data_IF_033370787989
#
_entry.id   IF_033370787989
#
_cell.length_a   1.000
_cell.length_b   1.000
_cell.length_c   1.000
_cell.angle_alpha   90.00
_cell.angle_beta   90.00
_cell.angle_gamma   90.00
#
_symmetry.space_group_name_H-M   'P 1'
#
loop_
_entity.id
_entity.type
_entity.pdbx_description
1 polymer ?
#
# COMPACT_ATOMS: atom_id res chain seq x y z
N UNK A 1 -31.41 1.12 -29.54
CA UNK A 1 -30.20 1.56 -30.42
C UNK A 1 -29.86 3.09 -29.62
N UNK A 2 -28.32 2.88 -29.63
CA UNK A 2 -27.87 4.10 -28.83
C UNK A 2 -27.86 5.34 -29.07
N UNK A 3 -28.09 6.53 -28.97
CA UNK A 3 -28.48 8.16 -29.29
C UNK A 3 -27.44 8.48 -28.55
N UNK A 4 -26.92 9.54 -29.55
CA UNK A 4 -26.00 10.71 -28.80
C UNK A 4 -26.54 11.71 -28.85
N UNK A 5 -26.43 12.10 -27.73
CA UNK A 5 -26.84 13.85 -27.45
C UNK A 5 -25.28 15.03 -26.83
N UNK A 6 -25.55 16.01 -27.33
CA UNK A 6 -24.11 16.80 -27.06
C UNK A 6 -24.36 17.34 -25.29
N UNK A 7 -23.01 17.67 -25.36
CA UNK A 7 -23.25 18.16 -23.71
C UNK A 7 -23.61 19.71 -23.84
N UNK A 8 -23.97 19.94 -25.03
CA UNK A 8 -24.01 21.67 -25.11
C UNK A 8 -26.20 22.25 -25.23
N UNK A 9 -26.44 20.30 -25.65
CA UNK A 9 -27.64 20.46 -25.37
C UNK A 9 -28.20 19.92 -24.13
N UNK A 10 -27.34 19.15 -23.15
CA UNK A 10 -27.75 18.51 -21.64
C UNK A 10 -28.25 20.05 -20.70
N UNK A 11 -29.68 20.17 -20.47
CA UNK A 11 -30.01 20.76 -19.15
C UNK A 11 -30.30 19.92 -17.88
N UNK A 12 -30.68 20.97 -17.07
CA UNK A 12 -30.86 20.28 -15.68
C UNK A 12 -32.44 19.18 -15.31
N UNK A 13 -33.22 19.87 -16.54
CA UNK A 13 -34.46 19.14 -16.46
C UNK A 13 -34.51 18.44 -17.03
N UNK A 14 -33.37 17.91 -17.87
CA UNK A 14 -33.34 16.50 -18.82
C UNK A 14 -33.44 15.10 -17.64
N UNK A 15 -33.85 14.07 -17.70
CA UNK A 15 -33.89 12.80 -17.41
C UNK A 15 -34.39 12.43 -18.13
N UNK A 16 -33.35 11.09 -18.35
CA UNK A 16 -33.54 9.76 -19.37
C UNK A 16 -34.14 8.42 -18.81
N UNK A 17 -34.87 7.85 -19.28
CA UNK A 17 -35.47 6.60 -19.50
C UNK A 17 -34.64 5.07 -19.44
N UNK A 18 -33.56 5.60 -20.03
CA UNK A 18 -32.19 4.36 -19.53
C UNK A 18 -31.29 5.58 -19.10
N UNK A 19 -29.98 4.68 -18.55
CA UNK A 19 -28.37 5.52 -18.64
C UNK A 19 -27.91 6.05 -19.38
N UNK A 20 -27.71 7.42 -19.21
CA UNK A 20 -26.77 8.46 -19.59
C UNK A 20 -25.65 7.79 -19.44
N UNK A 21 -24.63 7.71 -20.80
CA UNK A 21 -23.07 7.19 -20.83
C UNK A 21 -22.52 8.04 -21.47
N UNK A 22 -21.37 7.78 -20.75
CA UNK A 22 -20.22 8.63 -21.39
C UNK A 22 -19.21 7.28 -22.09
N UNK A 23 -18.50 7.54 -23.31
CA UNK A 23 -18.42 6.84 -24.47
C UNK A 23 -18.72 5.02 -24.76
N UNK A 24 -20.42 5.32 -24.68
CA UNK A 24 -20.98 3.79 -24.10
C UNK A 24 -20.92 3.02 -23.57
N UNK A 25 -20.03 3.54 -22.19
CA UNK A 25 -19.54 3.09 -21.25
C UNK A 25 -20.08 3.33 -20.09
N UNK A 26 -19.60 5.11 -19.81
CA UNK A 26 -20.10 4.86 -18.45
C UNK A 26 -21.14 5.79 -17.82
N UNK A 27 -21.95 5.23 -17.01
CA UNK A 27 -22.78 6.41 -16.63
C UNK A 27 -22.74 7.27 -16.30
N UNK A 28 -23.03 8.14 -16.34
CA UNK A 28 -23.18 9.45 -16.32
C UNK A 28 -24.20 10.01 -15.11
N UNK A 29 -25.01 9.95 -15.46
CA UNK A 29 -26.64 9.71 -14.78
C UNK A 29 -27.02 8.21 -14.82
N UNK A 30 -28.03 8.01 -13.97
CA UNK A 30 -28.77 6.63 -14.00
C UNK A 30 -30.06 6.87 -14.72
N UNK A 31 -30.77 5.89 -15.14
CA UNK A 31 -31.94 5.99 -15.96
C UNK A 31 -33.13 7.07 -14.94
N UNK A 32 -33.71 7.35 -15.28
CA UNK A 32 -35.09 8.52 -14.41
C UNK A 32 -34.13 9.62 -13.42
N UNK A 33 -32.83 9.65 -13.06
CA UNK A 33 -32.41 10.63 -12.41
C UNK A 33 -32.20 12.16 -13.82
N UNK A 34 -32.66 13.04 -12.92
CA UNK A 34 -32.20 14.46 -13.35
C UNK A 34 -30.75 14.77 -13.83
N UNK A 35 -30.91 15.35 -14.64
CA UNK A 35 -29.24 15.83 -15.22
C UNK A 35 -28.92 16.95 -14.13
N UNK A 36 -27.76 17.01 -13.62
CA UNK A 36 -27.43 17.84 -12.48
C UNK A 36 -26.89 18.95 -13.49
N UNK A 37 -26.63 20.50 -12.93
CA UNK A 37 -26.06 21.56 -13.28
C UNK A 37 -24.41 21.04 -13.24
N UNK A 38 -24.03 20.38 -12.20
CA UNK A 38 -22.84 19.61 -11.92
C UNK A 38 -22.08 18.98 -12.70
N UNK A 39 -23.14 18.33 -12.78
CA UNK A 39 -22.64 16.81 -14.53
C UNK A 39 -22.16 17.46 -15.76
N UNK A 40 -23.36 18.57 -15.94
CA UNK A 40 -23.04 19.09 -17.50
C UNK A 40 -21.73 20.32 -17.37
N UNK A 41 -21.30 20.77 -16.00
CA UNK A 41 -20.56 21.34 -16.02
C UNK A 41 -18.89 20.65 -16.26
N UNK A 42 -19.25 19.58 -15.39
CA UNK A 42 -17.94 18.52 -14.94
C UNK A 42 -17.63 17.96 -16.68
N UNK A 43 -18.68 17.43 -17.27
CA UNK A 43 -18.58 17.18 -19.17
C UNK A 43 -17.58 18.31 -19.33
N UNK A 44 -18.30 18.83 -19.11
CA UNK A 44 -17.39 20.82 -20.26
C UNK A 44 -15.89 20.25 -19.60
N UNK A 45 -15.78 21.11 -18.21
CA UNK A 45 -14.85 21.10 -18.15
C UNK A 45 -14.00 19.88 -18.40
N UNK A 46 -14.22 18.54 -18.52
CA UNK A 46 -13.19 17.33 -19.26
C UNK A 46 -13.69 17.23 -20.38
N UNK A 47 -13.64 18.08 -21.22
CA UNK A 47 -13.64 18.46 -22.85
C UNK A 47 -14.50 17.23 -23.08
N UNK A 48 -15.36 16.63 -22.61
CA UNK A 48 -16.09 15.38 -23.23
C UNK A 48 -17.35 16.29 -24.50
N UNK A 49 -17.49 15.61 -25.39
CA UNK A 49 -18.29 16.49 -26.25
C UNK A 49 -19.74 15.86 -26.21
N UNK A 50 -19.57 14.56 -25.97
CA UNK A 50 -20.90 14.08 -26.52
C UNK A 50 -21.44 12.42 -25.71
N UNK A 51 -22.51 12.58 -24.56
CA UNK A 51 -23.03 10.93 -24.50
C UNK A 51 -24.05 10.47 -24.93
N UNK A 52 -23.59 9.43 -24.64
CA UNK A 52 -25.03 8.27 -25.35
C UNK A 52 -25.62 7.87 -24.41
N UNK A 53 -27.54 7.74 -24.89
CA UNK A 53 -28.42 7.04 -23.98
C UNK A 53 -29.18 6.14 -24.61
N UNK A 54 -29.82 5.00 -24.16
CA UNK A 54 -30.90 4.20 -24.84
C UNK A 54 -31.98 4.47 -24.34
N UNK A 55 -33.02 4.60 -24.87
CA UNK A 55 -34.86 5.24 -24.79
C UNK A 55 -34.74 6.06 -25.06
N UNK A 56 -35.27 7.53 -24.44
CA UNK A 56 -35.90 8.61 -24.62
C UNK A 56 -35.91 9.37 -23.66
N UNK A 57 -35.98 10.99 -23.77
CA UNK A 57 -35.29 12.08 -22.92
C UNK A 57 -37.24 12.40 -22.76
N UNK A 58 -36.97 12.33 -20.82
CA UNK A 58 -37.72 13.48 -20.44
C UNK A 58 -37.93 14.58 -19.80
N UNK A 59 -38.35 15.73 -20.40
CA UNK A 59 -38.44 17.16 -20.03
C UNK A 59 -39.35 16.73 -18.97
N UNK A 60 -38.53 17.21 -17.39
CA UNK A 60 -39.64 17.93 -16.49
C UNK A 60 -40.28 19.18 -16.87
N UNK A 61 -41.63 19.45 -16.96
CA UNK A 61 -42.42 20.50 -16.86
C UNK A 61 -43.50 19.53 -15.68
N UNK A 62 -43.73 20.30 -14.96
CA UNK A 62 -44.87 20.51 -14.08
C UNK A 62 -46.13 19.71 -14.12
N UNK A 63 -46.28 18.78 -13.73
CA UNK A 63 -47.69 18.17 -13.60
C UNK A 63 -47.73 17.96 -12.00
N UNK A 64 -48.39 19.23 -10.92
CA UNK A 64 -49.45 19.34 -10.69
C UNK A 64 -50.78 18.42 -11.67
N UNK A 65 -51.65 17.61 -11.16
CA UNK A 65 -52.69 17.41 -11.17
C UNK A 65 -53.46 15.91 -10.93
N UNK A 66 -53.56 15.39 -10.08
CA UNK A 66 -54.33 14.38 -9.62
C UNK A 66 -53.61 13.02 -8.45
N UNK A 67 -53.94 13.45 -6.98
CA UNK A 67 -54.39 12.57 -6.60
C UNK A 67 -55.41 13.03 -5.60
N UNK A 68 -56.89 12.81 -5.57
CA UNK A 68 -57.32 13.22 -4.19
C UNK A 68 -57.68 12.29 -3.05
N UNK A 69 -57.32 12.75 -1.82
CA UNK A 69 -58.56 12.39 -0.80
C UNK A 69 -57.27 11.29 0.29
N UNK A 70 -56.95 12.28 1.42
CA UNK A 70 -57.71 12.11 2.62
C UNK A 70 -57.14 13.01 3.59
N UNK A 71 -58.03 13.27 4.75
CA UNK A 71 -58.07 14.38 5.26
C UNK A 71 -57.47 13.78 6.26
N UNK A 72 -57.11 15.22 7.25
CA UNK A 72 -57.12 15.28 8.49
C UNK A 72 -56.03 15.54 9.14
N UNK A 73 -55.31 16.23 10.13
CA UNK A 73 -55.96 17.24 11.30
C UNK A 73 -54.79 18.54 11.38
N UNK A 74 -55.14 19.53 11.54
CA UNK A 74 -54.84 20.33 12.14
C UNK A 74 -54.36 20.32 13.60
N UNK A 75 -53.28 21.05 14.09
CA UNK A 75 -53.20 22.33 15.09
C UNK A 75 -51.95 22.07 16.19
N UNK A 76 -51.57 23.46 16.64
CA UNK A 76 -51.18 24.56 16.41
C UNK A 76 -49.87 25.18 16.94
N UNK A 77 -49.52 26.29 16.21
CA UNK A 77 -48.63 27.04 16.98
C UNK A 77 -47.54 27.13 17.94
N UNK A 78 -46.13 27.06 17.77
CA UNK A 78 -45.84 27.17 19.12
C UNK A 78 -44.58 28.33 18.12
N UNK A 79 -44.59 29.51 18.86
CA UNK A 79 -43.52 30.66 18.65
C UNK A 79 -42.20 30.11 18.46
N UNK A 80 -41.05 31.17 17.92
CA UNK A 80 -39.61 30.95 18.04
C UNK A 80 -38.87 31.40 18.93
N UNK A 81 -38.83 30.44 20.09
CA UNK A 81 -37.19 30.48 21.12
C UNK A 81 -36.25 30.57 20.08
N UNK A 82 -35.29 31.76 20.53
CA UNK A 82 -34.08 32.07 20.22
C UNK A 82 -33.14 30.71 20.90
N UNK A 83 -32.91 29.78 19.77
CA UNK A 83 -31.35 29.08 20.28
C UNK A 83 -30.46 29.26 20.07
N UNK A 84 -29.74 30.01 21.39
CA UNK A 84 -28.60 30.19 21.67
C UNK A 84 -27.53 28.98 20.83
N UNK A 85 -26.02 29.22 19.82
CA UNK A 85 -25.55 28.86 19.56
C UNK A 85 -24.43 27.81 20.94
N UNK A 86 -24.72 26.20 20.64
CA UNK A 86 -23.62 25.97 21.62
C UNK A 86 -22.68 25.87 21.32
N UNK A 87 -21.63 26.53 21.94
CA UNK A 87 -19.75 26.84 21.57
C UNK A 87 -19.81 25.55 20.82
N UNK A 88 -18.84 25.32 19.97
CA UNK A 88 -17.59 24.30 19.33
C UNK A 88 -17.27 23.39 19.97
N UNK A 89 -17.94 22.00 20.71
CA UNK A 89 -17.15 21.02 21.41
C UNK A 89 -16.60 20.67 20.04
N UNK A 90 -15.51 20.72 19.66
CA UNK A 90 -14.36 20.23 19.06
C UNK A 90 -14.64 18.37 19.84
N UNK A 91 -15.01 17.51 19.29
CA UNK A 91 -15.33 16.19 19.46
C UNK A 91 -14.07 15.50 19.38
N UNK A 92 -13.36 14.65 20.16
CA UNK A 92 -11.85 14.31 20.85
C UNK A 92 -11.62 13.28 19.32
N UNK A 93 -10.70 13.92 18.27
CA UNK A 93 -9.84 13.28 17.05
C UNK A 93 -8.44 13.32 17.45
N UNK A 94 -8.19 12.86 18.73
CA UNK A 94 -6.78 13.41 19.14
C UNK A 94 -5.87 12.27 19.68
N UNK A 95 -6.65 10.85 19.75
CA UNK A 95 -5.95 9.94 20.18
C UNK A 95 -4.29 9.33 19.41
N UNK A 96 -5.23 9.03 18.41
CA UNK A 96 -4.09 8.68 17.07
C UNK A 96 -3.06 9.27 16.98
N UNK A 97 -3.02 10.68 16.45
CA UNK A 97 -2.03 12.01 16.78
C UNK A 97 -0.83 11.63 17.74
N UNK A 98 -1.48 11.52 19.19
CA UNK A 98 -0.43 11.48 19.99
C UNK A 98 0.41 9.90 19.96
N UNK A 99 -0.67 8.93 19.77
CA UNK A 99 0.33 7.62 19.81
C UNK A 99 0.94 7.55 18.89
N UNK A 100 0.98 7.80 17.27
CA UNK A 100 1.54 7.59 16.35
C UNK A 100 2.87 8.39 16.98
N UNK A 101 2.84 9.55 17.73
CA UNK A 101 4.44 9.99 17.99
C UNK A 101 5.05 9.67 18.86
N UNK A 102 4.38 8.65 19.87
CA UNK A 102 5.14 7.92 21.12
C UNK A 102 5.56 7.01 20.42
N UNK A 103 4.88 6.21 19.50
CA UNK A 103 5.33 5.14 18.44
C UNK A 103 6.47 5.60 17.74
N UNK A 104 6.58 6.86 17.02
CA UNK A 104 7.70 7.05 16.71
C UNK A 104 8.66 7.53 17.10
N UNK A 105 8.77 8.42 18.37
CA UNK A 105 9.80 9.11 19.68
C UNK A 105 10.20 7.30 20.18
N UNK A 106 9.64 5.99 20.39
CA UNK A 106 10.21 4.99 20.82
C UNK A 106 11.29 4.22 20.06
N UNK A 107 10.57 4.01 18.48
CA UNK A 107 11.31 4.21 17.26
C UNK A 107 12.84 4.56 17.17
N UNK A 108 12.46 5.86 17.14
CA UNK A 108 13.90 6.54 17.57
C UNK A 108 14.92 6.34 18.05
N UNK A 109 14.64 6.10 19.54
CA UNK A 109 15.59 5.67 20.46
C UNK A 109 16.30 4.06 20.00
N UNK A 110 15.80 3.27 18.93
CA UNK A 110 15.86 2.08 18.81
C UNK A 110 17.06 2.06 17.75
N UNK A 111 17.30 3.19 17.23
CA UNK A 111 18.24 3.55 16.00
C UNK A 111 19.70 2.47 16.08
N UNK A 112 20.12 2.57 17.05
CA UNK A 112 21.69 1.84 17.56
C UNK A 112 21.35 0.35 17.77
N UNK A 113 20.21 -0.05 18.00
CA UNK A 113 19.74 -1.48 18.09
C UNK A 113 20.01 -2.40 16.90
N UNK A 114 20.18 -4.22 17.21
CA UNK A 114 19.66 -5.19 16.33
C UNK A 114 18.88 -4.81 15.17
N UNK A 115 19.60 -5.43 13.73
CA UNK A 115 18.39 -5.12 12.76
C UNK A 115 16.49 -5.27 12.90
N UNK A 116 16.63 -6.37 13.97
CA UNK A 116 15.70 -6.85 14.24
C UNK A 116 14.55 -6.00 15.35
N UNK A 117 15.23 -5.57 15.96
CA UNK A 117 14.45 -4.93 16.76
C UNK A 117 14.51 -3.44 16.39
N UNK A 118 15.04 -2.94 15.61
CA UNK A 118 14.77 -2.03 14.49
C UNK A 118 13.42 -2.29 13.70
N UNK A 119 13.68 -3.39 13.14
CA UNK A 119 11.99 -4.00 12.24
C UNK A 119 10.86 -4.06 12.54
N UNK A 120 11.14 -4.20 13.89
CA UNK A 120 9.91 -4.83 14.67
C UNK A 120 9.36 -3.83 15.34
N UNK A 121 10.38 -2.19 15.86
CA UNK A 121 9.68 -0.66 16.02
C UNK A 121 9.16 -0.47 14.98
N UNK A 122 9.76 -0.26 13.42
CA UNK A 122 8.88 0.11 12.25
C UNK A 122 8.17 -0.51 11.93
N UNK A 123 7.46 -1.26 12.65
CA UNK A 123 6.42 -2.07 11.95
C UNK A 123 5.63 -1.87 12.95
N UNK A 124 5.58 -1.46 13.91
CA UNK A 124 4.65 -1.10 15.39
C UNK A 124 3.85 0.48 14.96
N UNK A 125 4.47 1.61 14.06
CA UNK A 125 4.56 2.72 13.86
C UNK A 125 3.97 2.45 12.57
N UNK A 126 3.97 1.45 11.48
CA UNK A 126 2.88 1.36 10.27
C UNK A 126 2.12 0.77 10.59
N UNK A 127 1.74 0.10 11.76
CA UNK A 127 0.23 -0.52 12.64
C UNK A 127 -0.53 0.66 12.71
N UNK A 128 0.10 1.72 13.35
CA UNK A 128 -0.58 3.26 13.70
C UNK A 128 -0.95 3.68 12.81
N UNK A 129 -0.03 3.92 11.63
CA UNK A 129 -0.58 4.67 10.47
C UNK A 129 -1.65 3.78 9.84
N UNK A 130 -1.36 2.52 10.18
CA UNK A 130 -3.17 1.97 9.69
C UNK A 130 -4.23 2.15 10.32
N UNK A 131 -4.17 2.17 10.73
CA UNK A 131 -5.53 2.64 12.07
C UNK A 131 -5.46 4.04 12.13
N UNK A 132 -4.48 4.87 11.92
CA UNK A 132 -5.11 5.87 11.16
C UNK A 132 -5.62 6.28 10.16
N UNK A 133 -5.48 5.75 9.16
CA UNK A 133 -6.08 5.48 8.05
C UNK A 133 -7.29 5.01 7.56
N UNK A 134 -7.76 3.90 8.39
CA UNK A 134 -8.91 3.48 8.96
C UNK A 134 -9.71 4.29 9.79
N UNK A 135 -9.30 5.24 10.86
CA UNK A 135 -10.22 5.64 11.41
C UNK A 135 -10.38 7.64 10.88
N UNK A 136 -9.68 7.58 9.38
CA UNK A 136 -10.15 8.47 8.29
C UNK A 136 -11.30 8.28 7.60
N UNK A 137 -11.05 6.82 7.20
CA UNK A 137 -12.45 6.63 6.03
C UNK A 137 -13.76 6.04 7.33
N UNK A 138 -13.48 5.73 7.90
CA UNK A 138 -14.73 5.42 9.18
C UNK A 138 -15.27 6.60 9.75
N UNK A 139 -14.33 8.02 9.96
CA UNK A 139 -14.57 9.26 10.24
C UNK A 139 -15.77 9.87 9.21
N UNK A 140 -15.47 9.76 7.80
CA UNK A 140 -15.75 9.97 6.98
C UNK A 140 -16.77 9.39 6.39
N UNK A 141 -17.11 7.91 6.68
CA UNK A 141 -18.00 7.06 6.20
C UNK A 141 -19.58 7.56 7.14
N UNK A 142 -19.02 8.01 8.34
CA UNK A 142 -20.23 8.13 9.48
C UNK A 142 -20.81 9.92 9.88
N UNK A 143 -19.44 10.69 9.45
CA UNK A 143 -19.23 12.35 9.49
C UNK A 143 -19.55 12.56 8.43
N UNK A 144 -19.18 12.51 7.13
CA UNK A 144 -19.15 13.13 5.88
C UNK A 144 -18.17 14.28 5.50
N UNK A 145 -17.04 13.78 6.83
CA UNK A 145 -16.17 15.48 7.03
C UNK A 145 -14.44 14.17 7.08
N UNK A 146 -13.53 15.11 6.76
CA UNK A 146 -12.03 15.02 6.74
C UNK A 146 -11.56 16.48 7.02
N UNK A 147 -10.59 16.43 8.45
CA UNK A 147 -10.01 17.23 8.74
C UNK A 147 -8.35 17.26 7.86
N UNK A 148 -8.57 18.05 7.02
CA UNK A 148 -7.25 18.58 5.98
C UNK A 148 -6.08 18.90 6.65
N UNK A 149 -6.39 19.75 7.90
CA UNK A 149 -5.25 20.25 8.62
C UNK A 149 -4.20 19.26 9.17
N UNK A 150 -4.94 18.58 9.90
CA UNK A 150 -4.65 17.45 10.95
C UNK A 150 -3.77 16.54 10.01
N UNK A 151 -4.70 15.94 8.93
CA UNK A 151 -4.59 14.77 8.03
C UNK A 151 -2.81 15.11 7.51
N UNK A 152 -3.09 16.74 7.11
CA UNK A 152 -1.33 17.47 6.51
C UNK A 152 -0.51 17.34 7.53
N UNK A 153 -0.53 17.32 8.77
CA UNK A 153 0.30 17.20 9.88
C UNK A 153 0.87 15.58 9.94
N UNK A 154 -0.10 14.90 9.98
CA UNK A 154 -0.09 13.57 10.08
C UNK A 154 0.62 12.79 9.03
N UNK A 155 0.35 13.46 8.04
CA UNK A 155 1.33 13.10 6.62
C UNK A 155 2.78 13.47 6.47
N UNK A 156 2.50 14.99 7.12
CA UNK A 156 4.26 15.32 6.88
C UNK A 156 5.35 14.46 7.52
N UNK A 157 4.66 13.84 8.59
CA UNK A 157 5.19 12.73 9.72
C UNK A 157 5.45 11.54 9.20
N UNK A 158 4.65 11.27 8.40
CA UNK A 158 4.49 9.88 7.74
C UNK A 158 6.05 9.81 6.91
N UNK A 159 5.98 11.10 5.79
CA UNK A 159 6.54 11.33 5.11
C UNK A 159 8.51 11.39 5.55
N UNK A 160 8.01 11.87 6.26
CA UNK A 160 9.74 12.12 7.28
C UNK A 160 10.05 10.46 8.07
N UNK A 161 8.96 9.92 8.65
CA UNK A 161 9.60 8.34 8.61
C UNK A 161 9.42 7.67 7.74
N UNK A 162 9.15 7.68 6.35
CA UNK A 162 9.37 6.90 5.36
C UNK A 162 10.56 6.99 4.65
N UNK A 163 10.65 8.27 4.91
CA UNK A 163 12.68 8.70 4.06
C UNK A 163 14.11 8.28 5.31
N UNK A 164 13.46 8.32 6.56
CA UNK A 164 13.95 7.86 7.81
C UNK A 164 14.88 6.35 7.64
N UNK A 165 13.34 5.66 7.23
CA UNK A 165 13.25 3.84 7.74
C UNK A 165 13.03 3.55 6.39
N UNK A 166 13.38 3.63 4.87
CA UNK A 166 12.62 3.66 3.69
C UNK A 166 13.25 1.84 3.83
N UNK A 167 14.17 1.43 3.77
CA UNK A 167 14.26 0.30 3.80
C UNK A 167 13.74 -0.99 4.85
N UNK A 168 12.69 -0.68 6.11
CA UNK A 168 12.60 -1.42 6.64
C UNK A 168 10.67 -1.39 6.25
N UNK A 169 10.54 -0.14 5.93
CA UNK A 169 8.93 -0.03 5.97
C UNK A 169 8.71 -0.77 4.20
N UNK A 170 9.43 -0.57 3.47
CA UNK A 170 9.73 -1.32 1.90
C UNK A 170 9.37 -2.52 2.20
N UNK A 171 9.53 -3.55 3.50
CA UNK A 171 10.00 -5.17 3.57
C UNK A 171 8.43 -5.09 3.93
N UNK A 172 8.13 -4.72 4.91
CA UNK A 172 6.57 -4.71 5.39
C UNK A 172 5.46 -5.19 4.72
N UNK A 173 5.31 -6.39 4.69
CA UNK A 173 3.91 -6.82 4.26
C UNK A 173 2.64 -7.36 4.97
N UNK A 174 2.11 -7.01 4.56
CA UNK A 174 0.43 -7.57 5.32
C UNK A 174 0.13 -8.82 5.08
N UNK A 175 -0.33 -9.83 5.96
CA UNK A 175 -0.73 -11.15 5.67
C UNK A 175 -1.86 -10.73 4.81
N UNK A 176 -2.53 -11.91 4.54
CA UNK A 176 -3.27 -12.27 3.20
C UNK A 176 -5.06 -12.16 4.13
N UNK A 177 -4.58 -12.50 5.59
CA UNK A 177 -5.89 -11.94 6.55
C UNK A 177 -5.98 -10.65 6.74
N UNK A 178 -5.14 -10.21 7.41
CA UNK A 178 -5.09 -8.87 7.48
C UNK A 178 -5.83 -7.79 6.27
N UNK A 179 -5.65 -8.19 4.94
CA UNK A 179 -5.90 -7.53 3.34
C UNK A 179 -7.22 -7.84 3.81
N UNK A 180 -7.25 -9.32 4.01
CA UNK A 180 -8.90 -9.84 3.72
C UNK A 180 -9.72 -8.57 4.23
N UNK A 181 -9.54 -8.94 5.64
CA UNK A 181 -10.45 -8.10 6.81
C UNK A 181 -10.36 -6.65 6.66
N UNK A 182 -9.44 -5.72 5.74
CA UNK A 182 -9.53 -4.37 5.38
C UNK A 182 -8.44 -4.41 4.81
N UNK A 183 -8.97 -4.65 3.55
CA UNK A 183 -8.88 -4.04 1.65
C UNK A 183 -8.38 -2.81 1.63
N UNK A 184 -9.43 -2.12 1.76
CA UNK A 184 -8.63 -0.82 1.01
C UNK A 184 -7.66 0.05 2.45
N UNK A 185 -8.24 -0.16 3.58
CA UNK A 185 -6.77 0.46 4.53
C UNK A 185 -5.48 -0.10 4.12
N UNK A 186 -5.60 -1.53 3.80
CA UNK A 186 -4.47 -2.25 3.58
C UNK A 186 -3.61 -1.67 1.60
N UNK A 187 -4.45 -1.69 0.96
CA UNK A 187 -4.01 -0.90 -0.55
C UNK A 187 -3.47 0.28 -0.21
N UNK A 188 -4.73 0.83 0.61
CA UNK A 188 -4.14 2.70 1.11
C UNK A 188 -2.81 2.85 1.31
N UNK A 189 -2.22 1.82 2.58
CA UNK A 189 -0.84 2.18 2.95
C UNK A 189 0.00 2.09 2.52
N UNK A 190 -0.25 0.67 1.77
CA UNK A 190 1.24 -0.07 1.01
C UNK A 190 1.27 1.36 -0.26
N UNK A 191 0.49 1.29 -1.37
CA UNK A 191 0.15 2.22 -2.48
C UNK A 191 1.34 4.06 -2.03
N UNK A 192 0.44 4.28 -0.68
CA UNK A 192 1.16 5.39 0.20
C UNK A 192 2.47 5.56 0.38
N UNK A 193 3.11 4.57 0.65
CA UNK A 193 4.56 4.27 1.29
C UNK A 193 5.25 3.84 -0.25
N UNK A 194 4.88 3.74 -1.34
CA UNK A 194 5.05 3.19 -3.08
C UNK A 194 5.57 4.63 -3.20
N UNK A 195 4.29 5.26 -3.15
CA UNK A 195 4.12 6.36 -3.59
C UNK A 195 5.36 7.51 -3.10
N UNK A 196 5.37 7.94 -1.74
CA UNK A 196 5.79 8.74 -1.02
C UNK A 196 7.68 8.18 -1.08
N UNK A 197 7.93 7.14 -1.47
CA UNK A 197 8.98 6.31 -2.03
C UNK A 197 9.74 6.75 -3.27
N UNK A 198 8.86 6.76 -4.25
CA UNK A 198 9.22 7.48 -5.34
C UNK A 198 8.92 8.66 -5.52
N UNK A 199 8.22 9.52 -4.75
CA UNK A 199 8.76 11.02 -5.13
C UNK A 199 10.13 12.04 -4.18
N UNK A 200 10.38 10.99 -3.51
CA UNK A 200 11.36 11.02 -2.66
C UNK A 200 12.68 10.50 -3.90
N UNK A 201 12.71 9.65 -4.89
CA UNK A 201 13.62 9.22 -5.40
C UNK A 201 13.34 10.70 -6.34
N UNK A 202 11.89 11.14 -7.20
CA UNK A 202 12.05 11.97 -7.56
C UNK A 202 12.36 13.36 -7.66
N UNK A 203 12.80 13.32 -6.03
CA UNK A 203 13.50 14.83 -5.83
C UNK A 203 11.90 15.62 -5.66
N UNK A 204 11.32 15.19 -5.18
CA UNK A 204 9.80 16.39 -5.11
C UNK A 204 10.01 17.06 -3.47
N UNK A 205 10.07 18.27 -4.04
CA UNK A 205 10.21 18.86 -2.64
C UNK A 205 9.10 18.94 -1.65
N UNK A 206 9.03 18.86 0.00
CA UNK A 206 8.46 18.09 1.57
C UNK A 206 7.15 18.60 0.85
N UNK A 207 6.57 19.48 0.55
CA UNK A 207 5.21 19.66 0.43
C UNK A 207 4.53 19.70 -0.82
N UNK A 208 4.89 18.58 -1.53
CA UNK A 208 4.28 18.45 -2.63
C UNK A 208 4.25 16.72 -2.62
N UNK A 209 5.31 16.01 -1.39
CA UNK A 209 4.89 15.06 -0.91
C UNK A 209 4.15 14.43 -0.11
N UNK A 210 3.78 15.55 0.66
CA UNK A 210 2.51 15.60 1.60
C UNK A 210 1.32 15.39 0.72
N UNK A 211 1.12 16.40 -0.14
CA UNK A 211 0.44 16.36 -0.91
C UNK A 211 -0.51 14.75 -1.91
N UNK A 212 1.43 14.72 -2.56
CA UNK A 212 0.46 13.49 -2.71
C UNK A 212 0.64 12.20 -1.64
N UNK A 213 1.10 12.09 -0.53
CA UNK A 213 0.65 11.27 0.41
C UNK A 213 -0.52 11.16 0.75
N UNK A 214 -1.21 12.67 1.12
CA UNK A 214 -2.66 12.69 1.16
C UNK A 214 -3.77 11.85 -0.09
N UNK A 215 -3.14 12.71 -0.63
CA UNK A 215 -3.81 12.05 -2.46
C UNK A 215 -3.89 10.57 -2.17
N UNK A 216 -2.50 9.73 -1.71
CA UNK A 216 -2.73 8.32 -1.99
C UNK A 216 -3.10 7.71 -0.78
N UNK A 217 -3.97 8.38 0.16
CA UNK A 217 -4.16 7.62 1.60
C UNK A 217 -5.65 7.97 1.06
N UNK A 218 -6.31 8.85 0.40
CA UNK A 218 -8.13 9.08 -0.31
C UNK A 218 -8.12 8.48 -1.50
N UNK A 219 -6.81 7.83 -2.34
CA UNK A 219 -7.20 7.54 -3.86
C UNK A 219 -8.56 6.51 -3.90
N UNK A 220 -8.80 5.83 -3.10
CA UNK A 220 -9.72 4.91 -3.19
C UNK A 220 -11.04 5.27 -2.13
N UNK A 221 -10.58 6.57 -1.63
CA UNK A 221 -12.24 6.60 -0.90
C UNK A 221 -13.99 6.75 -1.38
N UNK A 222 -13.41 7.15 -2.92
CA UNK A 222 -14.80 7.02 -3.71
C UNK A 222 -15.26 5.34 -3.66
N UNK A 223 -14.77 4.16 -3.23
CA UNK A 223 -14.92 2.82 -2.79
C UNK A 223 -16.08 2.81 -1.90
N UNK A 224 -16.07 3.60 -0.95
CA UNK A 224 -17.19 3.65 0.03
C UNK A 224 -18.40 4.41 -0.36
N UNK A 225 -18.94 4.61 -1.75
CA UNK A 225 -20.05 4.62 -2.62
C UNK A 225 -20.43 3.49 -3.32
N UNK A 226 -19.29 2.63 -3.50
CA UNK A 226 -19.70 1.16 -4.21
C UNK A 226 -19.88 0.28 -2.99
N UNK A 227 -20.88 -0.52 -3.50
CA UNK A 227 -20.99 -2.00 -2.59
C UNK A 227 -20.10 -3.08 -2.24
N UNK A 228 -20.03 -2.64 -1.29
CA UNK A 228 -18.32 -3.64 -0.52
C UNK A 228 -18.79 -4.83 -1.49
N UNK A 229 -19.89 -5.65 -1.60
CA UNK A 229 -19.63 -7.30 -2.25
C UNK A 229 -19.02 -7.10 -3.55
N UNK A 230 -18.83 -6.02 -4.72
CA UNK A 230 -18.42 -6.04 -6.17
C UNK A 230 -16.53 -6.28 -5.61
N UNK A 231 -16.54 -5.51 -4.45
CA UNK A 231 -14.66 -5.87 -4.70
C UNK A 231 -14.25 -6.65 -3.26
N UNK A 232 -15.06 -7.31 -2.70
CA UNK A 232 -14.57 -8.07 -1.39
C UNK A 232 -15.03 -9.87 -2.45
N UNK A 233 -15.67 -9.97 -3.18
CA UNK A 233 -15.90 -11.08 -3.86
C UNK A 233 -14.32 -11.99 -4.62
N UNK A 234 -14.40 -13.10 -4.47
CA UNK A 234 -13.50 -14.25 -4.99
C UNK A 234 -14.03 -14.64 -6.38
N UNK A 235 -15.53 -13.84 -7.17
CA UNK A 235 -15.73 -14.41 -8.48
C UNK A 235 -15.53 -13.36 -9.62
N UNK A 236 -15.33 -13.05 -10.55
CA UNK A 236 -14.75 -13.35 -11.65
C UNK A 236 -16.35 -12.05 -11.94
N UNK A 237 -15.74 -10.88 -11.77
CA UNK A 237 -16.64 -10.01 -11.66
C UNK A 237 -17.16 -9.84 -13.82
N UNK A 238 -18.61 -9.39 -13.64
CA UNK A 238 -19.47 -9.25 -14.78
C UNK A 238 -18.72 -7.79 -15.57
N UNK A 239 -19.17 -7.44 -16.73
CA UNK A 239 -18.84 -6.01 -17.39
C UNK A 239 -19.44 -4.94 -16.33
N UNK A 240 -20.54 -5.42 -16.35
CA UNK A 240 -21.33 -3.90 -15.47
C UNK A 240 -20.75 -3.55 -14.01
N UNK A 241 -20.45 -5.00 -13.22
CA UNK A 241 -19.49 -4.64 -11.90
C UNK A 241 -17.95 -4.18 -11.94
N UNK A 242 -17.59 -4.34 -13.04
CA UNK A 242 -16.19 -3.82 -13.39
C UNK A 242 -16.41 -2.46 -13.68
N UNK A 243 -17.56 -2.01 -14.28
CA UNK A 243 -17.70 -0.17 -14.75
C UNK A 243 -17.91 0.49 -13.28
N UNK A 244 -19.02 -0.23 -12.95
CA UNK A 244 -19.20 0.26 -11.33
C UNK A 244 -18.13 0.55 -10.32
N UNK A 245 -17.28 -0.44 -10.03
CA UNK A 245 -15.60 -0.35 -9.71
C UNK A 245 -15.27 0.79 -10.10
N UNK A 246 -15.20 0.72 -11.62
CA UNK A 246 -14.41 2.01 -12.21
C UNK A 246 -14.76 3.45 -12.07
N UNK A 247 -15.90 3.56 -11.36
CA UNK A 247 -16.44 4.92 -10.75
C UNK A 247 -15.54 5.66 -9.45
N UNK A 248 -15.31 4.84 -8.82
CA UNK A 248 -14.41 4.87 -7.59
C UNK A 248 -14.17 6.48 -7.94
N UNK A 249 -12.50 6.83 -8.61
CA UNK A 249 -11.87 7.95 -8.85
C UNK A 249 -12.92 8.89 -9.38
N UNK A 250 -13.82 8.98 -9.84
CA UNK A 250 -14.95 10.18 -10.03
C UNK A 250 -15.43 10.16 -8.53
N UNK A 251 -16.20 9.29 -8.40
CA UNK A 251 -17.02 8.98 -6.88
C UNK A 251 -16.35 9.56 -5.71
N UNK A 252 -14.57 9.51 -5.50
CA UNK A 252 -13.62 9.85 -5.17
C UNK A 252 -13.00 11.58 -4.90
N UNK A 253 -13.10 11.81 -6.03
CA UNK A 253 -12.95 13.65 -6.60
C UNK A 253 -13.95 14.24 -6.22
N UNK A 254 -15.14 13.98 -6.58
CA UNK A 254 -16.49 14.64 -5.91
C UNK A 254 -16.55 14.73 -4.45
N UNK A 255 -15.87 13.42 -3.79
CA UNK A 255 -16.06 13.27 -2.12
C UNK A 255 -15.23 14.56 -1.48
N UNK A 256 -13.70 14.88 -2.26
CA UNK A 256 -13.24 15.38 -1.61
C UNK A 256 -13.31 17.58 -2.37
N UNK A 257 -13.95 17.21 -3.30
CA UNK A 257 -14.64 18.24 -3.73
C UNK A 257 -15.42 19.23 -3.26
N UNK A 258 -16.27 18.05 -2.66
CA UNK A 258 -17.12 18.87 -1.58
C UNK A 258 -17.01 18.87 -0.20
N UNK A 259 -15.79 18.47 -0.08
CA UNK A 259 -14.54 18.79 1.25
C UNK A 259 -13.43 19.60 0.64
N UNK A 260 -13.59 20.67 0.03
CA UNK A 260 -12.91 21.60 -0.24
C UNK A 260 -11.38 21.38 -0.24
N UNK A 261 -11.42 20.44 -0.77
CA UNK A 261 -9.59 19.85 -0.98
C UNK A 261 -9.24 20.34 -2.66
N UNK A 262 -7.94 20.66 -2.29
CA UNK A 262 -6.76 21.32 -3.28
C UNK A 262 -6.82 20.37 -4.87
N UNK A 263 -6.99 21.17 -5.56
CA UNK A 263 -7.21 20.60 -6.96
C UNK A 263 -5.73 19.37 -7.34
N UNK A 264 -4.93 20.10 -7.21
CA UNK A 264 -3.50 19.08 -7.13
C UNK A 264 -4.29 17.13 -6.88
N UNK A 265 -4.86 17.29 -5.74
CA UNK A 265 -5.23 16.53 -4.74
C UNK A 265 -6.64 15.65 -5.87
N UNK A 266 -7.58 16.50 -5.91
CA UNK A 266 -8.47 15.72 -6.44
C UNK A 266 -8.14 15.32 -7.77
N UNK A 267 -7.15 15.75 -8.62
CA UNK A 267 -7.04 15.21 -9.88
C UNK A 267 -6.45 14.04 -9.77
N UNK A 268 -5.21 13.83 -8.88
CA UNK A 268 -4.61 13.05 -8.28
C UNK A 268 -5.28 11.80 -7.89
N UNK A 269 -6.56 11.58 -7.26
CA UNK A 269 -7.27 10.78 -7.15
C UNK A 269 -8.12 10.32 -8.24
N UNK A 270 -8.42 11.43 -8.92
CA UNK A 270 -9.05 11.41 -10.67
C UNK A 270 -8.40 10.10 -11.36
N UNK A 271 -6.74 10.26 -11.43
CA UNK A 271 -5.94 9.76 -12.35
C UNK A 271 -5.25 8.56 -12.14
N UNK A 272 -5.54 8.45 -10.81
CA UNK A 272 -4.76 6.90 -11.04
C UNK A 272 -4.96 5.91 -11.45
N UNK A 273 -6.02 5.36 -12.28
CA UNK A 273 -6.32 4.47 -13.29
C UNK A 273 -5.78 4.90 -14.55
N UNK A 274 -5.36 6.37 -14.97
CA UNK A 274 -5.14 6.59 -15.87
C UNK A 274 -3.96 5.93 -16.55
N UNK A 275 -3.73 5.75 -18.21
CA UNK A 275 -2.71 4.51 -18.72
C UNK A 275 -1.94 5.73 -19.44
N UNK A 276 -0.45 5.93 -19.52
CA UNK A 276 -0.05 7.01 -20.31
C UNK A 276 -0.39 6.42 -22.23
N UNK A 277 -0.93 5.44 -22.54
CA UNK A 277 -0.90 5.06 -23.94
C UNK A 277 -2.58 5.40 -23.94
N UNK A 278 -3.62 5.68 -22.93
CA UNK A 278 -4.89 6.06 -23.14
C UNK A 278 -5.93 5.17 -22.80
N UNK A 279 -5.20 4.09 -22.18
CA UNK A 279 -6.38 2.64 -22.31
C UNK A 279 -6.64 2.81 -20.98
N UNK A 280 -6.50 3.57 -19.80
CA UNK A 280 -7.00 3.94 -18.59
C UNK A 280 -8.25 4.74 -18.38
N UNK A 281 -8.94 4.74 -17.61
CA UNK A 281 -10.18 5.22 -16.93
C UNK A 281 -10.25 6.67 -15.39
N UNK A 282 -10.82 6.84 -15.02
CA UNK A 282 -12.21 7.01 -15.89
C UNK A 282 -12.10 7.84 -17.62
N UNK A 283 -11.43 9.14 -17.59
CA UNK A 283 -11.11 9.61 -18.84
C UNK A 283 -10.41 9.54 -20.17
N UNK A 284 -9.45 8.39 -19.62
CA UNK A 284 -8.77 8.06 -21.18
C UNK A 284 -8.01 8.72 -21.68
N UNK A 285 -7.37 9.68 -20.84
CA UNK A 285 -6.12 10.97 -21.09
C UNK A 285 -5.17 10.28 -21.06
N UNK A 286 -3.92 10.91 -22.12
CA UNK A 286 -2.90 10.34 -22.61
C UNK A 286 -1.86 11.34 -21.64
N UNK A 287 -0.21 10.99 -21.71
CA UNK A 287 1.20 11.33 -21.00
C UNK A 287 1.09 12.64 -20.10
N UNK A 288 0.91 13.84 -20.69
CA UNK A 288 0.63 15.30 -19.91
C UNK A 288 0.05 15.45 -19.77
N UNK A 289 -1.26 15.27 -20.10
CA UNK A 289 -2.64 15.16 -19.62
C UNK A 289 -2.84 14.70 -18.14
N UNK A 290 -2.14 13.67 -17.79
CA UNK A 290 -2.30 13.08 -16.86
C UNK A 290 -1.48 13.53 -15.42
N UNK A 291 -2.07 13.52 -14.33
CA UNK A 291 -1.54 14.63 -12.98
C UNK A 291 -0.37 13.91 -12.83
N UNK A 292 0.73 14.61 -12.20
CA UNK A 292 1.76 13.88 -11.73
C UNK A 292 1.76 12.91 -10.20
N UNK A 293 0.52 13.20 -9.85
CA UNK A 293 0.07 12.71 -8.72
C UNK A 293 -0.68 11.43 -9.07
N UNK A 294 -1.24 11.77 -10.18
CA UNK A 294 -2.20 10.07 -10.57
C UNK A 294 -0.86 9.02 -11.41
N UNK A 295 0.03 9.53 -11.96
CA UNK A 295 1.31 8.83 -12.35
C UNK A 295 1.83 8.15 -11.70
N UNK A 296 2.12 9.06 -10.32
CA UNK A 296 2.50 8.20 -9.54
C UNK A 296 2.27 7.15 -8.90
N UNK A 297 0.62 7.66 -8.52
CA UNK A 297 0.05 6.80 -7.84
C UNK A 297 -0.68 5.67 -8.48
N UNK A 298 -0.94 5.65 -9.89
CA UNK A 298 -1.31 4.33 -10.99
C UNK A 298 0.20 3.29 -10.76
N UNK A 299 1.91 3.85 -10.85
CA UNK A 299 2.56 2.73 -10.73
C UNK A 299 2.70 2.39 -9.37
N UNK A 300 2.58 3.01 -8.20
CA UNK A 300 2.00 2.26 -6.63
C UNK A 300 1.37 1.43 -6.77
N UNK A 301 0.04 1.81 -7.05
CA UNK A 301 -1.03 0.67 -6.71
C UNK A 301 -0.90 -0.53 -8.02
N UNK A 302 -0.19 -0.15 -9.45
CA UNK A 302 0.09 -1.49 -9.72
C UNK A 302 1.20 -2.34 -9.11
N UNK A 303 1.89 -2.11 -8.77
CA UNK A 303 3.09 -2.43 -8.14
C UNK A 303 2.55 -3.38 -7.31
N UNK A 304 1.89 -2.71 -6.23
CA UNK A 304 1.16 -3.16 -4.89
C UNK A 304 0.21 -4.10 -5.26
N UNK A 305 -0.61 -4.01 -6.29
CA UNK A 305 -1.65 -5.38 -6.58
C UNK A 305 -0.83 -6.68 -7.61
N UNK A 306 0.20 -6.22 -7.96
CA UNK A 306 0.75 -7.23 -8.51
C UNK A 306 1.55 -8.34 -7.76
N UNK A 307 2.14 -7.69 -6.47
CA UNK A 307 2.97 -8.09 -5.47
C UNK A 307 1.96 -8.88 -3.96
N UNK A 308 0.97 -7.97 -3.87
CA UNK A 308 0.19 -8.36 -2.95
C UNK A 308 -0.14 -9.84 -3.08
N UNK A 309 0.03 -10.80 -2.22
CA UNK A 309 -0.72 -12.10 -1.76
C UNK A 309 -2.42 -12.03 -1.67
N UNK A 310 -3.15 -12.62 -2.61
CA UNK A 310 -4.22 -13.05 -3.04
C UNK A 310 -4.52 -14.53 -2.64
N UNK A 311 -5.66 -14.95 -1.95
CA UNK A 311 -6.27 -16.08 -2.28
C UNK A 311 -6.07 -17.30 -2.67
N UNK A 312 -6.57 -16.37 -4.18
CA UNK A 312 -6.77 -17.14 -5.52
C UNK A 312 -5.35 -16.96 -6.38
N UNK A 313 -4.15 -16.70 -5.56
CA UNK A 313 -3.21 -16.23 -6.89
C UNK A 313 -1.74 -16.92 -6.31
N UNK A 314 -1.32 -17.41 -6.85
CA UNK A 314 -0.01 -17.61 -6.30
C UNK A 314 0.67 -16.26 -6.18
N UNK A 315 1.71 -16.23 -4.88
CA UNK A 315 2.14 -14.86 -4.33
C UNK A 315 3.44 -15.25 -5.49
N UNK A 316 3.57 -13.80 -6.07
CA UNK A 316 4.56 -13.39 -7.17
C UNK A 316 5.47 -12.73 -6.49
N UNK A 317 6.46 -12.99 -6.59
CA UNK A 317 7.67 -12.04 -5.80
C UNK A 317 7.96 -10.64 -5.96
N UNK A 318 8.21 -9.64 -5.14
CA UNK A 318 8.57 -8.85 -5.50
C UNK A 318 9.46 -8.26 -6.79
N UNK A 319 10.20 -9.25 -6.96
CA UNK A 319 11.37 -9.53 -8.15
C UNK A 319 10.18 -9.61 -9.25
N UNK A 320 9.39 -10.52 -9.32
CA UNK A 320 8.32 -11.19 -10.37
C UNK A 320 7.52 -9.36 -10.87
N UNK A 321 7.16 -8.71 -9.69
CA UNK A 321 5.87 -7.84 -9.70
C UNK A 321 7.18 -6.96 -11.17
N UNK A 322 8.70 -6.48 -10.03
CA UNK A 322 9.74 -5.56 -10.99
C UNK A 322 9.86 -5.75 -12.11
N UNK A 323 9.94 -7.17 -12.71
CA UNK A 323 10.09 -7.51 -14.06
C UNK A 323 9.26 -7.12 -15.18
N UNK A 324 7.52 -7.30 -14.48
CA UNK A 324 6.12 -7.21 -15.60
C UNK A 324 6.25 -5.40 -15.51
N UNK A 325 6.63 -4.59 -14.28
CA UNK A 325 6.64 -3.25 -14.39
C UNK A 325 7.47 -2.80 -15.43
N UNK A 326 9.03 -3.62 -15.74
CA UNK A 326 10.00 -3.31 -16.49
C UNK A 326 9.46 -3.08 -17.91
N UNK A 327 8.71 -4.77 -18.10
CA UNK A 327 8.60 -4.71 -19.56
C UNK A 327 7.45 -3.27 -20.24
N UNK A 328 6.83 -3.29 -18.38
CA UNK A 328 5.41 -1.92 -19.24
C UNK A 328 5.01 -2.10 -20.70
N UNK A 329 4.20 -3.29 -20.67
CA UNK A 329 3.40 -3.31 -21.81
C UNK A 329 3.08 -2.34 -22.05
N UNK A 330 2.90 -2.06 -23.87
CA UNK A 330 1.84 -1.10 -24.41
C UNK A 330 2.15 0.24 -23.78
N UNK A 331 3.25 0.27 -23.31
CA UNK A 331 3.80 1.72 -22.52
C UNK A 331 2.81 2.38 -21.22
N UNK A 332 1.76 1.55 -20.56
CA UNK A 332 0.74 2.03 -19.97
C UNK A 332 1.30 2.67 -18.58
N UNK A 333 2.59 2.67 -18.32
CA UNK A 333 3.06 3.65 -17.10
C UNK A 333 4.68 4.93 -17.59
N UNK A 334 4.44 5.73 -16.87
CA UNK A 334 5.64 7.00 -17.13
C UNK A 334 6.79 5.95 -16.52
N UNK A 335 7.96 6.07 -18.30
CA UNK A 335 8.99 5.15 -17.70
C UNK A 335 10.24 5.87 -16.87
N UNK A 336 9.74 7.46 -16.65
CA UNK A 336 10.56 8.01 -15.35
C UNK A 336 10.07 7.43 -13.79
N UNK A 337 8.64 7.17 -13.58
CA UNK A 337 8.06 7.04 -12.52
C UNK A 337 8.75 5.35 -11.92
N UNK A 338 8.40 4.49 -13.32
CA UNK A 338 9.27 3.28 -12.95
C UNK A 338 10.08 3.40 -12.51
N UNK A 339 11.14 3.99 -13.39
CA UNK A 339 12.56 3.99 -13.00
C UNK A 339 12.71 4.47 -11.85
N UNK A 340 12.17 5.10 -11.11
CA UNK A 340 12.21 5.47 -9.91
C UNK A 340 11.28 4.85 -8.17
N UNK A 341 10.76 3.92 -8.85
CA UNK A 341 10.18 2.25 -7.94
C UNK A 341 11.46 1.92 -8.49
N UNK A 342 11.91 1.40 -8.89
CA UNK A 342 13.04 0.52 -9.46
C UNK A 342 14.42 0.50 -8.35
N UNK A 343 14.88 1.93 -8.49
CA UNK A 343 15.92 2.36 -7.47
C UNK A 343 15.85 2.79 -6.36
N UNK A 344 14.49 3.13 -6.03
CA UNK A 344 13.55 3.08 -5.03
C UNK A 344 13.64 1.51 -4.27
N UNK A 345 13.31 0.35 -5.14
CA UNK A 345 13.27 -0.62 -4.86
C UNK A 345 14.48 -1.52 -4.93
N UNK A 346 15.31 -2.85 -3.81
CA UNK A 346 15.91 -3.54 -4.26
C UNK A 346 15.63 -4.64 -5.33
N UNK A 347 16.10 -4.61 -6.59
CA UNK A 347 15.77 -5.81 -7.53
C UNK A 347 15.70 -7.17 -6.64
N UNK A 348 16.38 -7.16 -5.65
CA UNK A 348 16.78 -8.23 -4.73
C UNK A 348 16.86 -7.76 -3.74
N UNK A 349 15.34 -8.52 -3.24
CA UNK A 349 14.77 -7.69 -1.80
C UNK A 349 15.58 -8.50 -0.63
N UNK A 350 15.91 -8.19 0.56
CA UNK A 350 16.58 -8.37 1.43
C UNK A 350 15.94 -9.74 1.92
N UNK A 351 16.82 -10.73 2.02
CA UNK A 351 16.04 -12.57 2.72
C UNK A 351 15.68 -13.29 1.52
N UNK A 352 15.90 -12.34 0.28
CA UNK A 352 15.63 -13.43 -0.97
C UNK A 352 16.68 -14.21 -1.44
N UNK A 353 16.41 -15.71 -1.72
CA UNK A 353 17.68 -16.53 -1.84
C UNK A 353 18.63 -16.39 -3.33
N UNK A 354 19.47 -16.37 -3.71
CA UNK A 354 20.12 -15.87 -5.06
C UNK A 354 20.94 -17.18 -5.60
N UNK A 355 21.21 -17.46 -6.96
CA UNK A 355 21.86 -17.96 -7.26
C UNK A 355 22.86 -17.31 -7.87
N UNK A 356 24.64 -17.48 -7.50
CA UNK A 356 25.48 -16.24 -8.19
C UNK A 356 25.98 -17.46 -9.63
N UNK A 357 27.18 -16.66 -10.27
CA UNK A 357 27.95 -17.41 -11.81
C UNK A 357 29.03 -18.03 -11.39
N UNK A 358 29.24 -18.13 -10.02
CA UNK A 358 30.32 -19.02 -9.79
C UNK A 358 29.60 -20.28 -8.71
N UNK A 359 28.18 -20.61 -9.25
CA UNK A 359 27.92 -21.82 -8.40
C UNK A 359 27.28 -21.73 -7.17
N UNK A 360 27.53 -20.63 -6.56
CA UNK A 360 27.15 -20.33 -4.98
C UNK A 360 25.82 -19.86 -4.75
N UNK A 361 25.04 -20.48 -3.47
CA UNK A 361 24.19 -20.08 -3.35
C UNK A 361 23.95 -18.81 -1.87
N UNK A 362 23.45 -17.75 -2.23
CA UNK A 362 23.49 -16.67 -1.24
C UNK A 362 22.02 -15.89 -1.03
N UNK A 363 21.83 -15.56 0.41
CA UNK A 363 20.60 -14.94 0.79
C UNK A 363 21.16 -13.11 0.28
N UNK A 364 20.36 -12.32 0.24
CA UNK A 364 20.24 -11.09 0.35
C UNK A 364 20.89 -10.39 1.38
N UNK A 365 21.67 -9.84 1.94
CA UNK A 365 21.70 -9.65 3.57
C UNK A 365 21.23 -7.64 3.47
N UNK A 366 21.77 -7.10 2.72
CA UNK A 366 21.85 -5.88 2.63
C UNK A 366 21.52 -4.88 0.70
N UNK A 367 21.05 -3.70 0.44
CA UNK A 367 21.11 -3.41 -0.83
C UNK A 367 21.89 -2.09 -0.82
N UNK A 368 22.68 -1.84 -1.81
CA UNK A 368 23.77 -0.87 -2.63
C UNK A 368 22.87 0.09 -2.51
N UNK A 369 23.13 1.26 -2.22
CA UNK A 369 22.21 3.13 -2.63
C UNK A 369 22.87 2.84 -3.99
N UNK A 370 22.05 3.22 -4.82
CA UNK A 370 21.80 3.65 -6.05
C UNK A 370 22.76 2.35 -7.42
N UNK A 371 22.90 1.16 -7.07
CA UNK A 371 23.02 -0.38 -7.71
C UNK A 371 22.12 -0.74 -6.85
N UNK A 372 20.81 -1.07 -7.45
CA UNK A 372 19.85 -1.97 -7.23
C UNK A 372 19.77 -3.36 -7.67
N UNK A 373 20.35 -3.16 -8.92
CA UNK A 373 21.25 -5.08 -9.31
C UNK A 373 22.07 -5.40 -8.41
N UNK A 374 22.73 -4.81 -7.96
CA UNK A 374 24.24 -5.47 -7.34
C UNK A 374 23.99 -5.17 -5.77
N UNK A 375 23.28 -5.88 -5.18
CA UNK A 375 22.65 -5.91 -3.70
C UNK A 375 24.05 -6.42 -2.92
N UNK A 376 24.72 -6.45 -1.88
CA UNK A 376 25.35 -7.50 -0.43
C UNK A 376 25.00 -8.28 -0.46
N UNK A 377 24.99 -9.62 -0.37
CA UNK A 377 24.99 -11.16 0.08
C UNK A 377 25.42 -11.87 0.98
N UNK A 378 24.87 -12.44 1.34
CA UNK A 378 25.76 -13.60 2.37
C UNK A 378 25.39 -14.89 1.92
N UNK A 379 26.91 -15.22 1.59
CA UNK A 379 27.02 -16.50 1.15
C UNK A 379 26.49 -17.83 2.05
N UNK A 380 25.92 -18.43 1.73
CA UNK A 380 25.50 -20.19 2.16
C UNK A 380 26.91 -20.73 2.63
N UNK A 381 26.85 -21.22 3.95
CA UNK A 381 27.85 -22.16 4.21
C UNK A 381 29.51 -21.99 4.17
N UNK A 382 29.72 -20.47 3.95
CA UNK A 382 30.83 -19.82 3.95
C UNK A 382 30.82 -18.62 4.93
N UNK A 383 32.04 -18.95 6.16
CA UNK A 383 31.96 -18.15 7.25
C UNK A 383 33.41 -17.22 6.81
N UNK A 384 33.76 -15.70 7.98
CA UNK A 384 34.68 -15.35 8.07
C UNK A 384 35.65 -15.94 9.17
N UNK A 385 36.76 -15.82 9.03
CA UNK A 385 37.93 -16.15 10.11
C UNK A 385 37.20 -16.70 11.50
N UNK A 386 36.67 -15.50 11.69
CA UNK A 386 36.03 -14.75 12.63
C UNK A 386 34.77 -15.36 13.66
N UNK A 387 34.18 -16.29 12.44
CA UNK A 387 32.96 -17.34 12.55
C UNK A 387 31.86 -16.53 11.86
N UNK A 388 32.09 -15.49 11.51
CA UNK A 388 30.55 -14.12 11.11
C UNK A 388 30.48 -15.16 9.57
N UNK A 389 29.15 -14.75 9.43
CA UNK A 389 28.94 -15.17 7.90
C UNK A 389 29.71 -14.43 6.72
N UNK A 390 30.27 -14.76 6.02
CA UNK A 390 30.54 -14.03 5.04
C UNK A 390 29.67 -13.50 3.91
N UNK A 391 30.20 -12.40 3.58
CA UNK A 391 29.49 -11.36 2.78
C UNK A 391 30.18 -10.94 1.71
N UNK A 392 29.88 -10.62 1.15
CA UNK A 392 30.49 -10.25 -0.53
C UNK A 392 29.60 -9.18 -1.12
N UNK A 393 29.51 -8.18 -2.02
CA UNK A 393 29.35 -7.36 -3.13
C UNK A 393 29.11 -7.67 -4.21
N UNK A 394 27.71 -8.00 -4.85
CA UNK A 394 27.72 -8.56 -6.44
C UNK A 394 27.92 -7.76 -7.14
N UNK A 395 28.23 -8.07 -7.84
CA UNK A 395 28.54 -7.40 -9.55
C UNK A 395 28.34 -7.89 -10.58
N UNK A 396 28.63 -7.37 -11.94
CA UNK A 396 28.47 -8.16 -12.98
C UNK A 396 29.79 -9.21 -13.73
N UNK A 397 30.79 -9.30 -12.54
CA UNK A 397 31.81 -10.00 -12.91
C UNK A 397 32.02 -11.74 -11.99
N UNK A 398 32.38 -11.46 -11.20
CA UNK A 398 32.47 -12.78 -10.03
C UNK A 398 31.83 -13.30 -9.39
N UNK A 399 30.41 -12.43 -9.13
CA UNK A 399 29.57 -12.90 -8.27
C UNK A 399 28.55 -11.96 -8.65
N UNK A 400 28.16 -11.99 -10.34
CA UNK A 400 26.84 -11.58 -10.89
C UNK A 400 25.84 -12.33 -10.32
N UNK A 401 24.96 -11.97 -9.60
CA UNK A 401 23.52 -12.83 -9.38
C UNK A 401 23.13 -13.39 -10.79
N UNK A 402 22.56 -14.65 -11.53
CA UNK A 402 21.95 -15.44 -12.72
C UNK A 402 20.26 -15.18 -12.10
N UNK A 403 20.08 -15.80 -10.87
CA UNK A 403 18.39 -15.78 -10.70
C UNK A 403 18.64 -16.00 -9.11
N UNK A 404 17.14 -15.30 -8.97
CA UNK A 404 16.46 -16.07 -7.66
C UNK A 404 16.19 -17.11 -7.79
N UNK A 405 16.41 -17.93 -6.77
CA UNK A 405 15.60 -19.24 -6.40
C UNK A 405 14.19 -18.94 -6.14
N UNK A 406 13.63 -20.43 -6.96
CA UNK A 406 11.86 -20.76 -6.99
C UNK A 406 11.69 -20.82 -5.44
N UNK A 407 10.83 -20.95 -5.53
CA UNK A 407 9.66 -20.95 -3.77
C UNK A 407 10.51 -22.51 -3.44
N UNK A 408 10.31 -23.62 -4.28
CA UNK A 408 10.40 -25.27 -3.81
C UNK A 408 11.89 -24.87 -3.67
N UNK A 409 13.23 -24.43 -4.37
CA UNK A 409 13.95 -24.67 -4.10
C UNK A 409 14.36 -23.64 -3.05
N UNK A 410 14.01 -22.53 -2.80
CA UNK A 410 14.27 -21.53 -1.51
C UNK A 410 13.68 -22.60 -0.08
N UNK A 411 12.45 -23.27 -0.13
CA UNK A 411 11.77 -24.50 0.86
C UNK A 411 13.10 -25.08 1.21
N UNK A 412 13.86 -26.19 -0.23
CA UNK A 412 14.99 -27.09 0.48
C UNK A 412 16.12 -26.51 0.99
N UNK A 413 16.49 -25.35 0.26
CA UNK A 413 17.46 -24.71 0.98
C UNK A 413 17.45 -24.50 2.68
N UNK A 414 16.40 -24.11 3.34
CA UNK A 414 16.08 -23.77 4.02
C UNK A 414 16.09 -24.92 4.80
N UNK A 415 15.00 -26.06 4.28
CA UNK A 415 15.41 -27.36 5.17
C UNK A 415 16.74 -27.65 5.41
N UNK A 416 17.78 -28.24 4.61
CA UNK A 416 18.83 -28.44 4.48
C UNK A 416 19.51 -27.54 5.70
N UNK A 417 19.40 -26.59 5.78
CA UNK A 417 20.75 -25.58 6.48
C UNK A 417 19.74 -25.56 7.92
N UNK A 418 18.55 -26.04 8.26
CA UNK A 418 18.34 -26.40 9.48
C UNK A 418 18.52 -27.64 9.81
N UNK A 419 18.90 -28.92 8.95
CA UNK A 419 19.29 -30.30 9.40
C UNK A 419 20.94 -29.65 9.89
N UNK A 420 21.69 -29.06 8.89
CA UNK A 420 22.87 -28.76 9.21
C UNK A 420 23.30 -28.33 10.55
N UNK A 421 22.32 -27.35 11.18
CA UNK A 421 22.68 -26.51 12.01
C UNK A 421 22.13 -27.30 13.18
N UNK A 422 21.63 -27.68 12.77
CA UNK A 422 20.99 -28.84 14.18
C UNK A 422 22.25 -30.31 14.66
N UNK A 423 22.85 -30.42 13.33
CA UNK A 423 24.24 -31.83 13.11
C UNK A 423 24.93 -31.03 13.54
N UNK A 424 25.03 -30.02 13.77
CA UNK A 424 26.28 -29.29 14.27
C UNK A 424 25.98 -28.38 15.71
N UNK A 425 25.03 -28.29 16.13
CA UNK A 425 24.80 -28.43 17.66
C UNK A 425 25.18 -29.41 18.28
N UNK A 426 24.39 -30.85 17.68
CA UNK A 426 24.68 -31.98 18.21
C UNK A 426 25.85 -32.53 18.29
N UNK A 427 26.72 -32.15 17.20
CA UNK A 427 28.41 -32.37 17.57
C UNK A 427 28.93 -31.10 18.56
N UNK A 428 28.13 -29.96 19.22
CA UNK A 428 29.26 -29.28 19.94
C UNK A 428 28.61 -29.70 21.20
N UNK A 429 27.35 -30.16 21.45
CA UNK A 429 27.19 -30.65 22.64
C UNK A 429 27.81 -32.08 22.70
N UNK A 430 27.99 -32.76 21.81
CA UNK A 430 28.67 -34.27 22.42
C UNK A 430 30.41 -34.12 22.58
N UNK A 431 30.99 -32.48 22.03
CA UNK A 431 32.45 -32.33 22.29
C UNK A 431 32.76 -31.74 23.77
N UNK A 432 30.91 -30.83 24.20
CA UNK A 432 31.13 -30.38 25.34
C UNK A 432 30.99 -31.44 26.80
N UNK A 433 30.74 -32.87 26.02
CA UNK A 433 29.93 -33.94 27.26
C UNK A 433 31.70 -34.64 27.48
N UNK A 434 31.75 -34.12 26.42
CA UNK A 434 33.30 -35.78 26.21
C UNK A 434 34.07 -34.71 26.95
N UNK A 435 34.66 -33.19 26.72
CA UNK A 435 35.27 -32.16 28.00
C UNK A 435 35.06 -32.07 29.08
N UNK A 436 33.58 -31.97 29.64
CA UNK A 436 33.24 -32.53 31.02
C UNK A 436 33.76 -33.63 31.50
N UNK A 437 33.15 -34.64 30.81
CA UNK A 437 33.82 -35.97 31.04
C UNK A 437 35.37 -35.96 31.26
N UNK A 438 36.51 -35.46 30.64
CA UNK A 438 38.00 -35.83 31.16
C UNK A 438 38.25 -34.57 32.10
N UNK A 439 37.50 -33.55 32.14
CA UNK A 439 37.70 -32.92 33.54
C UNK A 439 37.29 -33.38 34.63
N UNK A 440 36.51 -34.24 35.13
CA UNK A 440 35.80 -35.08 36.20
C UNK A 440 36.87 -36.22 36.03
N UNK A 441 37.14 -36.60 34.93
CA UNK A 441 38.29 -37.62 35.01
C UNK A 441 39.35 -37.13 35.56
N UNK A 442 40.28 -35.82 35.74
CA UNK A 442 41.54 -35.53 35.97
C UNK A 442 40.96 -34.96 37.12
N UNK A 443 39.91 -34.93 37.81
CA UNK A 443 40.29 -34.05 39.29
C UNK A 443 39.75 -35.18 39.92
N UNK A 444 39.00 -37.35 39.35
CA UNK A 444 39.19 -38.13 39.99
C UNK A 444 40.88 -38.41 40.43
N UNK A 445 41.85 -38.80 39.02
CA UNK A 445 43.06 -38.89 39.05
C UNK A 445 43.70 -37.91 40.50
N UNK A 446 43.57 -36.96 40.38
CA UNK A 446 44.37 -35.94 41.37
C UNK A 446 43.86 -36.28 43.00
N UNK A 447 42.49 -36.66 43.39
CA UNK A 447 42.24 -36.84 44.64
C UNK A 447 42.70 -38.35 45.09
N UNK A 448 42.87 -39.17 44.09
CA UNK A 448 43.72 -40.54 44.51
C UNK A 448 44.68 -40.40 44.99
N UNK A 449 45.83 -39.36 44.39
CA UNK A 449 47.73 -39.47 43.91
C UNK A 449 47.88 -39.09 45.34
N UNK A 450 47.15 -38.58 46.68
CA UNK A 450 47.92 -38.10 47.65
C UNK A 450 47.36 -39.35 48.78
N UNK A 451 46.93 -40.46 49.53
CA UNK A 451 47.24 -41.22 50.69
C UNK A 451 47.97 -42.40 50.73
N UNK A 452 49.07 -42.42 50.68
CA UNK A 452 50.12 -43.11 52.08
C UNK A 452 51.21 -43.18 51.35
N UNK A 453 52.06 -42.54 51.98
CA UNK A 453 53.54 -42.57 52.57
C UNK A 453 53.27 -42.43 53.74
N UNK A 454 53.73 -43.81 54.34
CA UNK A 454 53.94 -43.56 56.01
C UNK A 454 55.68 -43.37 55.92
N UNK A 455 55.96 -42.06 56.86
CA UNK A 455 56.99 -41.67 57.35
C UNK A 455 57.33 -42.56 58.47
N UNK A 456 57.37 -43.79 58.62
CA UNK A 456 57.80 -44.41 59.87
C UNK A 456 58.87 -45.27 59.75
N UNK A 457 59.60 -45.23 58.89
CA UNK A 457 60.91 -45.86 58.97
C UNK A 457 62.01 -45.77 58.68
N UNK A 458 62.25 -44.05 58.90
CA UNK A 458 63.49 -43.35 59.04
C UNK A 458 64.17 -43.08 60.34
N UNK A 459 64.38 -43.56 61.46
CA UNK A 459 65.17 -43.00 62.90
C UNK A 459 66.49 -43.83 62.55
#
# INVERSE_FOLDING_TARGET
>A
MSTTISNDELNPDMAFSGDLLLDNMFVVVPATAGVSEYVIKALKTWEFKECSYEGFICIGKDEEEQNEGIESEENPEANPAEEKNPGTESEPVPEHHAIIKEAMDESSKIQSSSERLRYESVQKVYEEYMKYINSVYTYYATHKKINLSEMTETVQKLCIFIKENKRFVLRISPSAEARSKNFLVVHSMRSTVLAITIAIELHFPLSKIVELGITSILHEIGMLRIPPQLYLTDKALTATEKRQISMHPILGCNILKELDFPNSILLGVLDHHEKENGLGYPRGIQGDKISPYGKIISVACSFEAISAPRPHKSERTTYDAMIEMLQNPNKQYDPNVIKALLYSLSLYPIGVYVYLNNGKIAIVSDVTPNKPQNPIVQLLNERESDGSPKTVQTDDGSNKIVRVLTKEEQADVVKNLKIQEKAEKEKQNARMTESKTLEQAVETEDSNGFSNVDLSEFS
#
